data_IF_074121375505
#
_entry.id   IF_074121375505
#
_cell.length_a   1.000
_cell.length_b   1.000
_cell.length_c   1.000
_cell.angle_alpha   90.00
_cell.angle_beta   90.00
_cell.angle_gamma   90.00
#
_symmetry.space_group_name_H-M   'P 1'
#
loop_
_entity.id
_entity.type
_entity.pdbx_description
1 polymer ?
#
# COMPACT_ATOMS: atom_id res chain seq x y z
N UNK A 1 -21.83 12.32 17.58
CA UNK A 1 -22.28 13.51 16.75
C UNK A 1 -21.98 13.38 15.56
N UNK A 2 -22.81 13.64 14.56
CA UNK A 2 -22.39 13.30 13.05
C UNK A 2 -22.06 14.53 12.61
N UNK A 3 -20.57 14.25 12.28
CA UNK A 3 -20.33 15.51 11.62
C UNK A 3 -20.80 15.35 10.05
N UNK A 4 -21.17 16.84 9.84
CA UNK A 4 -22.03 16.94 8.65
C UNK A 4 -20.78 16.61 7.36
N UNK A 5 -20.98 15.66 6.51
CA UNK A 5 -20.33 15.75 5.11
C UNK A 5 -20.98 16.66 4.23
N UNK A 6 -20.66 18.21 4.36
CA UNK A 6 -20.89 19.40 3.40
C UNK A 6 -20.43 18.89 2.34
N UNK A 7 -20.59 18.84 1.36
CA UNK A 7 -20.19 18.55 0.16
C UNK A 7 -19.67 19.98 -0.31
N UNK A 8 -17.98 19.83 0.18
CA UNK A 8 -17.10 21.12 -0.94
C UNK A 8 -17.63 21.76 -2.19
N UNK A 9 -18.40 22.41 -2.61
CA UNK A 9 -17.95 23.16 -4.01
C UNK A 9 -16.82 23.23 -4.53
N UNK A 10 -16.52 22.42 -5.22
CA UNK A 10 -15.04 22.56 -6.31
C UNK A 10 -15.42 23.68 -7.44
N UNK A 11 -14.26 24.39 -7.79
CA UNK A 11 -12.69 24.35 -7.52
C UNK A 11 -12.33 24.92 -6.55
N UNK A 12 -11.73 24.72 -5.28
CA UNK A 12 -11.26 25.19 -4.49
C UNK A 12 -9.80 26.32 -4.52
N UNK A 13 -9.55 27.24 -4.38
CA UNK A 13 -7.88 27.35 -4.46
C UNK A 13 -6.91 27.46 -2.99
N UNK A 14 -5.76 26.77 -3.15
CA UNK A 14 -5.05 26.45 -1.42
C UNK A 14 -4.00 26.76 -1.55
N UNK A 15 -3.47 27.56 -1.75
CA UNK A 15 -2.18 28.21 -2.41
C UNK A 15 -1.89 28.43 -3.61
N UNK A 16 -0.79 28.15 -3.77
CA UNK A 16 -0.93 27.39 -6.19
C UNK A 16 -1.83 26.48 -6.52
N UNK A 17 -2.27 25.83 -5.65
CA UNK A 17 -3.26 24.66 -5.82
C UNK A 17 -4.59 24.92 -6.30
N UNK A 18 -5.27 24.59 -7.43
CA UNK A 18 -6.65 23.94 -7.58
C UNK A 18 -7.12 22.68 -7.56
N UNK A 19 -7.91 22.93 -6.38
CA UNK A 19 -8.65 21.51 -5.99
C UNK A 19 -9.23 21.63 -7.42
N UNK A 20 -9.73 20.04 -7.95
CA UNK A 20 -10.71 19.94 -8.70
C UNK A 20 -11.20 18.90 -8.44
N UNK A 21 -11.07 18.11 -7.83
CA UNK A 21 -11.99 16.70 -7.30
C UNK A 21 -11.68 16.14 -6.36
N UNK A 22 -12.52 15.84 -5.40
CA UNK A 22 -11.96 14.97 -4.54
C UNK A 22 -11.78 13.11 -4.77
N UNK A 23 -10.76 12.93 -3.97
CA UNK A 23 -10.63 11.39 -4.94
C UNK A 23 -10.55 10.34 -3.71
N UNK A 24 -10.40 10.71 -2.05
CA UNK A 24 -10.36 10.19 -1.17
C UNK A 24 -10.83 10.58 -0.14
N UNK A 25 -10.99 10.45 1.20
CA UNK A 25 -11.57 10.97 2.36
C UNK A 25 -10.99 9.61 3.38
N UNK A 26 -10.39 9.87 4.68
CA UNK A 26 -9.76 9.26 5.50
C UNK A 26 -9.87 9.91 6.85
N UNK A 27 -9.55 9.16 7.88
CA UNK A 27 -9.64 9.94 9.42
C UNK A 27 -8.47 11.01 9.69
N UNK A 28 -7.52 10.83 8.56
CA UNK A 28 -6.46 12.25 8.66
C UNK A 28 -6.81 13.64 8.21
N UNK A 29 -7.73 13.30 6.86
CA UNK A 29 -7.84 14.28 6.06
C UNK A 29 -8.71 13.39 4.69
N UNK A 30 -8.46 14.64 3.94
CA UNK A 30 -9.37 14.55 2.68
C UNK A 30 -8.52 14.77 1.11
N UNK A 31 -8.42 13.52 0.55
CA UNK A 31 -7.21 13.61 -0.52
C UNK A 31 -8.02 14.15 -2.02
N UNK A 32 -7.39 15.26 -2.56
CA UNK A 32 -8.18 15.97 -3.62
C UNK A 32 -7.00 15.70 -5.06
N UNK A 33 -7.48 15.50 -6.42
CA UNK A 33 -7.00 15.61 -7.65
C UNK A 33 -6.50 17.02 -8.06
N UNK A 34 -5.79 17.67 -7.90
CA UNK A 34 -5.15 19.16 -8.09
C UNK A 34 -4.98 19.62 -9.00
N UNK A 35 -4.62 20.68 -9.47
CA UNK A 35 -3.51 21.59 -10.62
C UNK A 35 -2.82 22.58 -9.83
N UNK A 36 -1.46 22.38 -9.82
CA UNK A 36 -0.25 23.03 -9.37
C UNK A 36 -0.10 24.14 -10.59
N UNK A 37 -0.91 25.33 -10.58
CA UNK A 37 -1.38 26.67 -11.09
C UNK A 37 0.59 27.11 -11.69
N UNK A 38 1.59 27.18 -10.84
CA UNK A 38 2.79 27.40 -11.01
C UNK A 38 3.24 26.39 -12.50
N UNK A 39 3.22 25.35 -12.60
CA UNK A 39 3.60 24.38 -13.31
C UNK A 39 2.64 23.64 -14.37
N UNK A 40 1.59 23.79 -14.08
CA UNK A 40 0.61 23.32 -14.97
C UNK A 40 0.48 21.54 -14.42
N UNK A 41 0.63 20.97 -13.69
CA UNK A 41 1.11 19.78 -13.49
C UNK A 41 -0.08 19.62 -12.72
N UNK A 42 -1.41 17.83 -12.47
CA UNK A 42 -1.62 17.32 -12.11
C UNK A 42 -0.74 16.99 -10.58
N UNK A 43 -1.67 16.95 -9.23
CA UNK A 43 -0.83 16.29 -8.17
C UNK A 43 -1.83 16.43 -7.34
N UNK A 44 -1.52 15.50 -6.23
CA UNK A 44 -2.24 14.90 -5.02
C UNK A 44 -2.50 16.10 -3.91
N UNK A 45 -3.40 16.85 -3.55
CA UNK A 45 -3.52 17.29 -2.22
C UNK A 45 -4.34 16.45 -1.26
N UNK A 46 -3.27 16.16 -0.07
CA UNK A 46 -3.99 15.65 1.51
C UNK A 46 -4.25 16.91 2.39
N UNK A 47 -5.30 17.27 2.09
CA UNK A 47 -5.93 18.42 3.10
C UNK A 47 -6.27 17.73 4.60
N UNK A 48 -6.04 18.31 5.82
CA UNK A 48 -5.63 17.56 7.14
C UNK A 48 -7.43 18.45 7.48
N UNK A 49 -7.90 17.39 7.92
CA UNK A 49 -9.34 17.85 9.07
C UNK A 49 -8.79 18.91 10.33
N UNK A 50 -9.59 19.91 10.95
CA UNK A 50 -9.76 20.95 11.54
C UNK A 50 -9.10 20.07 12.74
N UNK A 51 -10.11 18.75 13.14
CA UNK A 51 -9.96 18.28 14.57
C UNK A 51 -8.49 17.82 14.72
N UNK A 52 -7.91 17.80 13.73
CA UNK A 52 -6.38 17.28 13.81
C UNK A 52 -5.36 18.46 14.17
N UNK A 53 -5.89 19.78 13.62
CA UNK A 53 -5.07 20.98 13.95
C UNK A 53 -5.07 21.05 15.06
N UNK A 54 -5.88 20.99 15.96
CA UNK A 54 -6.33 21.42 17.62
C UNK A 54 -5.73 20.40 18.34
N UNK A 55 -4.78 19.00 17.89
CA UNK A 55 -4.58 18.11 18.69
C UNK A 55 -2.61 18.38 18.64
N UNK A 56 -1.88 18.71 19.57
CA UNK A 56 -0.17 18.97 18.92
C UNK A 56 0.04 17.31 18.60
N UNK A 57 -0.62 16.62 19.86
CA UNK A 57 0.68 15.03 19.22
C UNK A 57 0.05 14.79 17.85
N UNK A 58 -1.00 14.57 17.66
CA UNK A 58 -1.68 14.45 16.29
C UNK A 58 -1.23 15.63 14.74
N UNK A 59 -0.82 16.28 15.03
CA UNK A 59 -0.12 17.42 14.29
C UNK A 59 1.15 17.40 13.77
N UNK A 60 2.12 16.83 15.34
CA UNK A 60 3.46 16.27 15.48
C UNK A 60 3.37 15.36 14.98
N UNK A 61 2.62 13.98 15.25
CA UNK A 61 2.87 12.71 13.85
C UNK A 61 2.61 13.47 12.47
N UNK A 62 1.66 14.23 12.10
CA UNK A 62 1.88 14.16 10.91
C UNK A 62 2.63 15.34 10.20
N UNK A 63 3.65 15.66 10.94
CA UNK A 63 4.86 16.98 10.70
C UNK A 63 5.83 15.40 10.43
N UNK A 64 5.72 14.57 11.27
CA UNK A 64 7.37 13.32 11.24
C UNK A 64 6.85 12.83 9.64
N UNK A 65 5.74 12.32 9.63
CA UNK A 65 5.34 11.70 8.22
C UNK A 65 5.64 12.45 6.90
N UNK A 66 5.41 14.19 6.87
CA UNK A 66 6.13 14.56 6.05
C UNK A 66 7.37 14.64 5.95
N UNK A 67 7.90 14.49 6.97
CA UNK A 67 10.10 14.68 6.84
C UNK A 67 10.01 13.53 6.77
N UNK A 68 9.55 12.13 6.55
CA UNK A 68 9.84 10.90 6.39
C UNK A 68 9.40 11.06 4.73
N UNK A 69 8.72 11.09 4.66
CA UNK A 69 8.06 11.19 2.94
C UNK A 69 9.13 12.08 2.04
N UNK A 70 9.52 13.17 2.73
CA UNK A 70 10.49 14.53 2.24
C UNK A 70 11.72 13.71 2.20
N UNK A 71 12.33 12.70 2.53
CA UNK A 71 13.43 12.48 2.37
C UNK A 71 13.53 11.14 1.44
N UNK A 72 12.18 10.69 0.63
CA UNK A 72 12.09 9.52 -0.05
C UNK A 72 12.01 10.02 -1.75
N UNK A 73 13.14 9.14 -2.44
CA UNK A 73 13.12 9.43 -3.91
C UNK A 73 12.98 8.00 -4.45
N UNK A 74 12.44 7.38 -4.77
CA UNK A 74 12.19 6.14 -5.10
C UNK A 74 10.78 5.63 -6.23
N UNK A 75 11.15 4.79 -6.86
CA UNK A 75 10.29 4.52 -8.16
C UNK A 75 9.03 3.99 -7.50
N UNK A 76 8.84 3.24 -6.34
CA UNK A 76 7.71 2.47 -5.63
C UNK A 76 7.61 3.08 -4.59
N UNK A 77 7.71 4.56 -4.17
CA UNK A 77 6.70 5.28 -3.07
C UNK A 77 7.07 6.56 -4.22
N UNK A 78 5.16 6.97 -3.39
CA UNK A 78 4.93 8.01 -3.86
C UNK A 78 5.48 9.60 -3.92
N UNK A 79 5.77 10.14 -5.00
CA UNK A 79 6.77 11.45 -4.17
C UNK A 79 6.24 12.54 -3.16
N UNK A 80 7.09 13.14 -2.99
CA UNK A 80 6.64 14.13 -1.88
C UNK A 80 6.86 15.22 -3.02
N UNK A 81 6.15 16.06 -3.57
CA UNK A 81 6.12 17.55 -3.85
C UNK A 81 6.54 19.05 -3.31
N UNK A 82 5.46 19.01 -2.26
CA UNK A 82 5.35 20.25 -1.48
C UNK A 82 4.34 20.12 -0.45
N UNK A 83 4.50 21.11 0.79
CA UNK A 83 3.70 21.09 2.29
C UNK A 83 3.00 22.63 2.46
N UNK A 84 2.09 22.93 3.63
CA UNK A 84 2.22 24.10 3.72
C UNK A 84 1.53 23.44 5.20
N UNK A 85 2.13 24.12 6.36
CA UNK A 85 2.16 23.99 7.64
C UNK A 85 1.01 25.34 8.65
N UNK A 86 0.08 26.05 8.35
CA UNK A 86 -0.12 27.23 8.76
C UNK A 86 -1.43 27.27 9.19
N UNK A 87 -2.03 26.63 10.11
CA UNK A 87 -3.62 27.16 10.40
C UNK A 87 -4.73 27.74 9.68
N UNK A 88 -5.74 27.60 9.31
CA UNK A 88 -6.26 26.65 9.20
C UNK A 88 -6.08 25.57 8.15
N UNK A 89 -5.17 25.87 7.16
CA UNK A 89 -4.94 24.81 6.05
C UNK A 89 -3.78 24.49 5.89
N UNK A 90 -3.72 23.03 6.73
CA UNK A 90 -2.27 22.21 6.63
C UNK A 90 -2.62 21.38 5.71
N UNK A 91 -1.68 21.08 4.32
CA UNK A 91 -1.90 20.06 3.58
C UNK A 91 -0.42 19.58 3.24
N UNK A 92 -0.38 18.42 2.45
CA UNK A 92 0.46 17.68 1.56
C UNK A 92 0.27 17.30 0.50
N UNK A 93 1.43 17.98 -0.61
CA UNK A 93 1.17 17.74 -1.95
C UNK A 93 2.13 16.26 -2.68
N UNK A 94 1.74 15.95 -2.76
CA UNK A 94 2.55 14.60 -3.79
C UNK A 94 1.97 14.46 -5.62
N UNK A 95 2.88 13.77 -5.65
CA UNK A 95 2.96 13.55 -7.08
C UNK A 95 1.11 12.45 -7.35
N UNK A 96 0.74 12.93 -8.16
CA UNK A 96 -0.94 12.25 -8.77
C UNK A 96 -0.90 10.90 -9.53
N UNK A 97 -0.88 9.98 -8.80
CA UNK A 97 -1.35 8.62 -9.37
C UNK A 97 -2.21 8.25 -10.23
N UNK A 98 -2.68 8.65 -11.63
CA UNK A 98 -3.77 8.36 -12.47
C UNK A 98 -3.94 6.64 -12.47
N UNK A 99 -4.92 5.85 -11.09
CA UNK A 99 -4.56 5.31 -11.35
C UNK A 99 -5.73 4.47 -10.17
N UNK A 100 -5.24 3.51 -9.68
CA UNK A 100 -6.86 2.99 -8.67
C UNK A 100 -5.67 2.38 -7.02
N UNK A 101 -6.11 2.68 -5.86
CA UNK A 101 -5.68 2.43 -4.85
C UNK A 101 -5.70 0.44 -5.26
N UNK A 102 -5.00 -0.04 -4.55
CA UNK A 102 -5.03 -2.04 -4.37
C UNK A 102 -6.21 -2.50 -3.98
N UNK A 103 -7.09 -1.36 -2.97
CA UNK A 103 -8.75 -1.52 -2.61
C UNK A 103 -9.46 -1.29 -3.76
N UNK A 104 -10.16 -0.15 -4.47
CA UNK A 104 -10.43 0.22 -5.32
C UNK A 104 -9.90 -0.96 -6.72
N UNK A 105 -9.15 -1.09 -7.06
CA UNK A 105 -8.63 -2.14 -8.23
C UNK A 105 -8.93 -3.49 -7.96
N UNK A 106 -8.99 -4.17 -6.73
CA UNK A 106 -9.61 -5.53 -6.20
C UNK A 106 -11.33 -5.32 -6.19
N UNK A 107 -11.77 -3.93 -5.82
CA UNK A 107 -13.15 -3.85 -5.80
C UNK A 107 -13.68 -3.87 -7.45
N UNK A 108 -13.16 -3.22 -8.62
CA UNK A 108 -13.59 -3.44 -9.83
C UNK A 108 -12.93 -4.86 -10.34
N UNK A 109 -12.27 -5.64 -10.24
CA UNK A 109 -11.26 -6.91 -10.62
C UNK A 109 -11.52 -8.18 -10.08
N UNK A 110 -11.93 -7.99 -8.99
CA UNK A 110 -12.12 -9.11 -8.16
C UNK A 110 -10.70 -9.87 -8.31
N UNK A 111 -10.87 -11.17 -7.93
CA UNK A 111 -9.27 -11.98 -7.62
C UNK A 111 -8.35 -11.64 -9.22
N UNK A 112 -6.90 -11.21 -8.62
CA UNK A 112 -6.04 -11.00 -9.47
C UNK A 112 -5.89 -12.17 -9.97
N UNK A 113 -5.10 -12.84 -10.93
CA UNK A 113 -4.20 -14.04 -11.38
C UNK A 113 -2.89 -13.99 -10.64
N UNK A 114 -2.20 -15.07 -10.26
CA UNK A 114 -1.36 -15.69 -9.27
C UNK A 114 -0.23 -14.51 -9.70
N UNK A 115 0.15 -14.64 -10.82
CA UNK A 115 1.21 -13.91 -11.62
C UNK A 115 1.69 -12.70 -11.73
N UNK A 116 0.34 -11.99 -11.38
CA UNK A 116 0.09 -10.33 -11.75
C UNK A 116 0.15 -10.42 -10.47
N UNK A 117 -0.65 -11.23 -8.91
CA UNK A 117 -0.45 -10.53 -7.85
C UNK A 117 0.78 -10.80 -7.04
N UNK A 118 1.88 -11.61 -7.48
CA UNK A 118 3.06 -11.66 -7.73
C UNK A 118 3.69 -10.93 -8.32
N UNK A 119 3.64 -9.84 -9.03
CA UNK A 119 4.15 -8.76 -9.55
C UNK A 119 3.76 -7.66 -9.11
N UNK A 120 2.57 -7.78 -8.79
CA UNK A 120 2.13 -6.31 -8.11
C UNK A 120 3.44 -6.47 -6.44
N UNK A 121 3.13 -7.67 -5.81
CA UNK A 121 3.87 -7.88 -4.08
C UNK A 121 5.23 -7.67 -4.65
N UNK A 122 5.88 -8.00 -5.77
CA UNK A 122 7.55 -7.40 -6.07
C UNK A 122 7.38 -6.21 -5.84
N UNK A 123 6.68 -5.57 -6.39
CA UNK A 123 6.50 -3.85 -7.04
C UNK A 123 6.51 -3.77 -5.14
N UNK A 124 5.79 -3.88 -4.58
CA UNK A 124 5.45 -3.06 -3.21
C UNK A 124 6.81 -3.82 -2.28
N UNK A 125 7.18 -5.09 -2.51
CA UNK A 125 8.12 -5.38 -1.92
C UNK A 125 10.06 -4.22 -2.13
N UNK A 126 9.99 -3.54 -3.27
CA UNK A 126 10.74 -2.88 -3.56
C UNK A 126 10.62 -1.64 -3.21
N UNK A 127 9.52 -1.36 -2.87
CA UNK A 127 9.47 0.39 -1.89
C UNK A 127 9.80 -0.02 -0.21
N UNK A 128 9.20 -1.19 -0.22
CA UNK A 128 9.34 -2.08 1.14
C UNK A 128 10.89 -1.93 1.63
N UNK A 129 11.59 -2.29 0.42
CA UNK A 129 12.78 -2.55 0.65
C UNK A 129 14.23 -1.07 0.98
N UNK A 130 13.78 -0.26 0.15
CA UNK A 130 14.01 0.73 -0.13
C UNK A 130 13.75 1.62 1.16
N UNK A 131 12.39 1.89 1.79
CA UNK A 131 12.28 1.93 3.53
C UNK A 131 12.93 1.42 4.71
N UNK A 132 13.46 0.21 4.50
CA UNK A 132 14.03 -0.29 5.50
C UNK A 132 15.16 -0.39 5.49
N UNK A 133 16.16 -0.34 3.93
CA UNK A 133 16.97 0.42 4.04
C UNK A 133 17.42 2.08 4.77
N UNK A 134 16.68 2.73 4.54
CA UNK A 134 16.71 4.41 5.16
C UNK A 134 16.30 3.84 6.70
N UNK A 135 16.51 3.16 6.90
CA UNK A 135 16.01 2.62 8.97
C UNK A 135 13.97 2.98 9.21
N UNK A 136 13.35 2.94 8.35
CA UNK A 136 11.93 3.19 8.27
C UNK A 136 10.83 1.69 8.19
N UNK A 137 10.07 1.77 8.67
CA UNK A 137 9.09 0.91 8.87
C UNK A 137 7.81 1.36 8.75
N UNK A 138 7.17 0.95 7.09
CA UNK A 138 5.78 1.30 7.11
C UNK A 138 4.51 1.22 8.30
N UNK A 139 4.47 0.20 8.80
CA UNK A 139 3.34 0.15 9.47
C UNK A 139 2.24 -0.26 9.38
N UNK A 140 1.42 0.50 8.54
CA UNK A 140 0.30 0.60 8.01
C UNK A 140 -0.02 0.07 6.59
N UNK A 141 1.01 -1.17 6.12
CA UNK A 141 0.65 -1.72 4.97
C UNK A 141 -0.54 -2.22 4.69
N UNK A 142 -1.39 -1.83 3.80
CA UNK A 142 -2.91 -2.46 3.13
C UNK A 142 -2.86 -2.31 1.93
N UNK A 143 -4.23 -3.12 1.71
CA UNK A 143 -4.18 -2.50 -0.19
C UNK A 143 -4.72 -0.92 -0.32
N UNK A 144 -5.35 -0.51 0.86
CA UNK A 144 -5.10 0.97 0.32
C UNK A 144 -4.65 1.95 0.19
N UNK A 145 -3.00 1.47 0.90
CA UNK A 145 -2.72 2.17 1.10
C UNK A 145 -0.80 1.79 -0.02
N UNK A 146 -1.54 1.17 -1.03
CA UNK A 146 -0.80 1.21 -2.37
C UNK A 146 -1.48 1.55 -4.02
N UNK A 147 -0.44 2.18 -4.85
CA UNK A 147 -1.60 2.51 -6.05
C UNK A 147 -1.04 1.95 -7.02
N UNK A 148 -1.72 1.41 -8.07
CA UNK A 148 -0.73 1.40 -9.47
C UNK A 148 -1.39 2.01 -10.19
N UNK A 149 -0.79 2.62 -11.26
CA UNK A 149 -0.96 3.24 -12.19
C UNK A 149 -1.49 2.69 -13.31
N UNK A 150 -2.30 3.36 -14.41
CA UNK A 150 -2.49 2.75 -15.98
C UNK A 150 -1.50 1.94 -16.83
N UNK A 151 -0.28 2.43 -15.71
CA UNK A 151 1.10 1.61 -17.29
C UNK A 151 1.21 0.62 -16.18
N UNK A 152 1.00 -0.32 -15.23
CA UNK A 152 1.40 -0.97 -14.51
C UNK A 152 2.49 -0.79 -13.32
N UNK A 153 2.89 0.53 -12.97
CA UNK A 153 3.30 0.94 -11.63
C UNK A 153 2.90 0.46 -10.40
N UNK A 154 3.42 -0.19 -9.51
CA UNK A 154 3.01 0.17 -8.14
C UNK A 154 3.51 0.63 -7.64
N UNK A 155 3.25 1.52 -6.59
CA UNK A 155 3.73 2.59 -5.50
C UNK A 155 3.04 2.87 -4.29
N UNK A 156 3.81 2.80 -2.99
CA UNK A 156 3.43 2.85 -2.24
C UNK A 156 3.01 4.55 -1.20
N UNK A 157 1.55 4.22 -0.84
CA UNK A 157 1.55 5.98 -0.28
C UNK A 157 1.09 5.96 1.44
N UNK A 158 0.82 6.86 2.17
CA UNK A 158 0.56 6.93 3.45
C UNK A 158 1.01 6.41 4.43
N UNK A 159 2.45 7.19 4.50
CA UNK A 159 3.29 7.14 5.78
C UNK A 159 2.80 7.39 6.86
N UNK A 160 1.86 7.83 7.39
CA UNK A 160 1.21 8.47 8.66
C UNK A 160 1.57 7.77 9.97
N UNK A 161 1.70 6.60 9.72
CA UNK A 161 2.23 5.45 10.72
C UNK A 161 3.45 4.85 11.11
N UNK A 162 4.18 5.19 9.59
CA UNK A 162 5.29 4.89 9.73
C UNK A 162 6.40 5.16 10.69
N UNK A 163 7.39 4.03 10.87
CA UNK A 163 8.38 4.44 12.10
C UNK A 163 9.77 4.29 11.91
N UNK A 164 10.34 5.38 12.67
CA UNK A 164 11.74 4.91 12.56
C UNK A 164 12.13 3.63 13.56
N UNK A 165 12.76 2.73 12.62
CA UNK A 165 13.38 1.82 13.65
C UNK A 165 14.19 2.06 14.82
N UNK A 166 15.01 3.36 14.90
CA UNK A 166 15.90 4.25 16.41
C UNK A 166 14.44 4.50 17.34
N UNK A 167 13.39 4.21 17.39
CA UNK A 167 12.19 5.15 18.50
C UNK A 167 11.76 4.08 19.31
N UNK A 168 12.19 4.03 20.31
CA UNK A 168 11.93 3.10 21.38
C UNK A 168 10.44 2.50 22.32
N UNK A 169 9.64 3.75 21.47
CA UNK A 169 8.42 3.87 22.32
C UNK A 169 7.28 3.25 21.68
N UNK A 170 7.03 2.46 20.98
CA UNK A 170 5.93 1.55 20.20
C UNK A 170 4.66 1.31 20.75
N UNK A 171 4.76 1.81 22.00
CA UNK A 171 3.00 1.27 23.17
C UNK A 171 2.23 2.41 22.28
N UNK A 172 2.50 4.02 21.89
CA UNK A 172 1.61 4.25 21.83
C UNK A 172 1.10 4.54 20.21
N UNK A 173 0.97 3.79 19.24
CA UNK A 173 0.92 4.07 18.36
C UNK A 173 0.11 3.40 17.77
N UNK A 174 -1.24 4.13 17.21
CA UNK A 174 -2.73 3.37 16.67
C UNK A 174 -2.32 2.39 16.24
N UNK A 175 -3.14 0.89 16.44
CA UNK A 175 -3.51 -0.13 15.20
C UNK A 175 -4.04 0.26 14.08
N UNK A 176 -3.08 0.14 12.32
CA UNK A 176 -2.80 0.08 11.86
C UNK A 176 -4.20 0.07 10.83
N UNK A 177 -4.41 -0.69 10.00
CA UNK A 177 -5.62 -0.80 8.70
C UNK A 177 -6.23 -2.21 9.35
N UNK A 178 -7.62 -2.23 9.52
CA UNK A 178 -8.27 -3.43 10.25
C UNK A 178 -8.24 -4.89 9.18
N UNK A 179 -7.49 -5.86 9.37
CA UNK A 179 -7.55 -6.43 8.73
C UNK A 179 -6.45 -6.94 8.28
N UNK A 180 -5.17 -5.86 8.10
CA UNK A 180 -4.07 -6.10 8.22
C UNK A 180 -2.48 -6.05 9.11
N UNK A 181 -3.47 -6.03 10.17
CA UNK A 181 -2.46 -6.69 11.24
C UNK A 181 -1.27 -7.65 10.79
N UNK A 182 -0.47 -7.45 12.18
CA UNK A 182 0.66 -8.49 12.31
C UNK A 182 0.37 -8.60 13.34
N UNK A 183 0.33 -10.01 14.25
CA UNK A 183 0.24 -10.52 15.14
C UNK A 183 1.01 -9.40 16.32
N UNK A 184 1.95 -8.48 16.05
CA UNK A 184 2.94 -7.82 17.23
C UNK A 184 1.76 -6.94 17.42
N UNK A 185 1.10 -6.25 16.47
CA UNK A 185 0.19 -4.79 16.26
C UNK A 185 -0.45 -4.98 17.07
N UNK A 186 -1.01 -6.30 17.64
CA UNK A 186 -2.04 -6.50 18.65
C UNK A 186 -1.58 -6.98 20.18
N UNK A 187 -0.10 -7.63 19.93
CA UNK A 187 0.39 -8.25 21.53
C UNK A 187 1.47 -6.87 21.72
N UNK A 188 1.79 -5.72 21.04
CA UNK A 188 2.50 -4.88 21.22
C UNK A 188 4.07 -5.41 21.63
N UNK A 189 3.90 -6.60 21.16
CA UNK A 189 5.76 -7.12 20.90
C UNK A 189 6.51 -6.03 20.10
N UNK A 190 6.21 -5.38 20.07
CA UNK A 190 7.41 -4.41 19.24
C UNK A 190 6.75 -4.62 17.66
N UNK A 191 6.78 -3.01 16.77
CA UNK A 191 6.87 -3.17 15.62
C UNK A 191 8.57 -3.28 14.76
N UNK A 192 8.55 -3.92 13.67
CA UNK A 192 9.90 -4.58 12.85
C UNK A 192 9.38 -4.38 11.42
N UNK A 193 10.78 -4.53 10.85
CA UNK A 193 10.77 -4.81 9.42
C UNK A 193 9.70 -5.99 8.90
N UNK A 194 9.49 -6.89 10.21
CA UNK A 194 9.15 -8.68 9.17
C UNK A 194 7.43 -8.38 9.69
N UNK A 195 7.24 -6.96 10.10
CA UNK A 195 5.56 -6.53 10.06
C UNK A 195 5.34 -6.28 9.05
N UNK A 196 6.13 -5.20 8.30
CA UNK A 196 5.76 -5.09 6.69
C UNK A 196 5.67 -6.38 5.66
N UNK A 197 6.58 -7.56 5.98
CA UNK A 197 6.76 -8.52 5.36
C UNK A 197 5.60 -9.23 5.83
N UNK A 198 5.12 -8.82 6.79
CA UNK A 198 3.71 -10.24 7.18
C UNK A 198 2.35 -9.42 6.57
N UNK A 199 2.23 -8.02 6.59
CA UNK A 199 1.11 -7.29 5.64
C UNK A 199 1.00 -7.57 4.15
N UNK A 200 2.00 -7.43 3.84
CA UNK A 200 2.59 -7.90 2.23
C UNK A 200 2.18 -8.74 2.01
N UNK A 201 2.82 -10.05 3.07
CA UNK A 201 2.21 -11.57 2.53
C UNK A 201 0.39 -11.60 2.65
N UNK A 202 -0.40 -10.67 3.77
CA UNK A 202 -1.46 -10.50 3.70
C UNK A 202 -2.29 -9.52 2.30
N UNK A 203 -1.40 -8.66 1.51
CA UNK A 203 -1.97 -8.49 0.16
C UNK A 203 -2.16 -9.33 -0.73
N UNK A 204 -0.54 -10.06 -0.36
CA UNK A 204 -0.51 -11.26 -1.74
C UNK A 204 -2.21 -12.22 -1.50
N UNK A 205 -2.34 -12.33 -0.28
CA UNK A 205 -3.44 -13.60 -0.07
C UNK A 205 -4.61 -13.02 -0.49
N UNK A 206 -5.00 -11.40 -0.05
CA UNK A 206 -6.32 -10.83 -0.06
C UNK A 206 -6.32 -10.90 -2.38
N UNK A 207 -5.34 -10.59 -2.58
CA UNK A 207 -5.41 -10.60 -3.98
C UNK A 207 -5.32 -11.80 -4.71
N UNK A 208 -4.81 -12.93 -4.63
CA UNK A 208 -5.25 -14.27 -4.65
C UNK A 208 -6.39 -14.73 -4.63
N UNK A 209 -6.79 -14.54 -3.31
CA UNK A 209 -8.46 -14.65 -2.55
C UNK A 209 -9.28 -14.51 -2.86
N UNK A 210 -9.44 -13.15 -2.76
CA UNK A 210 -10.71 -12.13 -2.85
C UNK A 210 -11.45 -12.19 -1.67
N UNK A 211 -10.18 -12.35 -0.55
CA UNK A 211 -11.42 -12.11 0.76
C UNK A 211 -9.97 -11.69 1.87
N UNK A 212 -10.39 -11.01 2.80
CA UNK A 212 -8.67 -11.24 3.98
C UNK A 212 -8.62 -12.17 4.20
N UNK A 213 -7.30 -12.62 4.78
CA UNK A 213 -7.10 -13.76 5.34
C UNK A 213 -7.73 -13.54 6.75
N UNK A 214 -7.44 -12.68 7.07
CA UNK A 214 -8.17 -12.44 9.11
C UNK A 214 -9.32 -11.61 8.94
N UNK A 215 -10.58 -12.06 9.02
CA UNK A 215 -11.78 -11.33 9.25
C UNK A 215 -11.50 -10.28 10.90
N UNK A 216 -11.15 -8.55 10.48
CA UNK A 216 -11.03 -8.17 11.40
C UNK A 216 -12.10 -7.86 12.52
N UNK A 217 -12.11 -8.10 13.67
CA UNK A 217 -13.33 -8.13 14.71
C UNK A 217 -12.64 -6.99 15.70
N UNK A 218 -13.17 -6.52 16.98
CA UNK A 218 -13.01 -5.98 18.12
C UNK A 218 -12.29 -6.41 19.14
N UNK A 219 -12.36 -7.80 18.82
CA UNK A 219 -11.87 -8.55 20.29
C UNK A 219 -10.29 -9.16 19.29
N UNK A 220 -9.62 -8.50 19.97
CA UNK A 220 -8.16 -8.73 19.63
C UNK A 220 -7.80 -10.37 20.14
N UNK A 221 -8.49 -11.29 21.06
CA UNK A 221 -7.80 -12.18 21.35
C UNK A 221 -8.35 -13.44 19.69
N UNK A 222 -9.75 -12.92 19.53
CA UNK A 222 -10.22 -13.58 18.31
C UNK A 222 -9.65 -13.41 16.89
N UNK A 223 -9.01 -12.17 17.16
CA UNK A 223 -8.15 -11.27 15.46
C UNK A 223 -6.79 -12.79 15.57
N UNK A 224 -5.89 -12.79 16.86
CA UNK A 224 -5.12 -13.96 17.39
C UNK A 224 -5.09 -15.26 16.88
N UNK A 225 -6.57 -15.66 17.63
CA UNK A 225 -6.90 -16.91 16.70
C UNK A 225 -6.83 -17.31 15.55
N UNK A 226 -7.14 -15.87 14.72
CA UNK A 226 -7.87 -16.62 13.66
C UNK A 226 -6.28 -16.85 12.72
N UNK A 227 -5.27 -15.44 13.43
CA UNK A 227 -3.74 -15.28 12.64
C UNK A 227 -3.34 -16.86 12.41
N UNK A 228 -3.62 -17.64 13.63
CA UNK A 228 -2.69 -18.83 13.83
C UNK A 228 -3.30 -19.90 13.08
N UNK A 229 -4.79 -19.25 12.18
CA UNK A 229 -5.41 -20.34 11.47
C UNK A 229 -6.11 -19.85 10.29
N UNK A 230 -5.38 -19.29 9.78
CA UNK A 230 -5.16 -18.81 8.20
C UNK A 230 -4.94 -20.43 7.28
N UNK A 231 -6.36 -19.90 6.80
CA UNK A 231 -6.56 -21.32 5.44
C UNK A 231 -5.76 -20.85 4.40
N UNK A 232 -4.85 -21.84 3.93
CA UNK A 232 -3.83 -21.81 2.81
C UNK A 232 -4.50 -22.74 1.79
N UNK A 233 -4.92 -23.59 2.08
CA UNK A 233 -5.45 -24.72 0.90
C UNK A 233 -6.63 -23.90 0.10
N UNK A 234 -7.36 -22.93 0.20
CA UNK A 234 -7.96 -21.93 -0.52
C UNK A 234 -7.34 -21.44 -1.50
N UNK A 235 -6.00 -21.15 -1.62
CA UNK A 235 -5.46 -20.96 -2.53
C UNK A 235 -5.03 -22.12 -3.76
N UNK A 236 -5.80 -21.91 -5.01
CA UNK A 236 -5.29 -22.92 -5.84
C UNK A 236 -5.11 -21.96 -7.13
N UNK A 237 -4.51 -22.69 -7.79
CA UNK A 237 -4.41 -21.98 -9.46
C UNK A 237 -4.25 -23.39 -10.21
N UNK A 238 -4.21 -23.12 -11.91
CA UNK A 238 -4.21 -23.84 -12.74
C UNK A 238 -2.87 -25.15 -12.79
N UNK A 239 -2.14 -24.61 -12.18
CA UNK A 239 -0.39 -25.38 -12.13
C UNK A 239 -0.19 -25.77 -10.36
N UNK A 240 -0.71 -27.15 -10.52
CA UNK A 240 -0.02 -27.25 -8.49
C UNK A 240 1.48 -27.21 -8.39
N UNK A 241 2.16 -26.63 -9.17
CA UNK A 241 3.94 -26.60 -9.00
C UNK A 241 3.57 -25.21 -8.12
N UNK A 242 2.79 -23.82 -9.13
CA UNK A 242 2.53 -23.11 -8.87
C UNK A 242 1.87 -23.20 -7.50
N UNK A 243 1.02 -23.60 -7.57
CA UNK A 243 -0.09 -23.37 -6.32
C UNK A 243 0.77 -24.29 -4.96
N UNK A 244 1.66 -25.34 -4.90
CA UNK A 244 2.30 -25.23 -3.71
C UNK A 244 3.69 -24.28 -3.49
N UNK A 245 4.21 -23.71 -4.30
CA UNK A 245 4.94 -22.68 -4.26
C UNK A 245 4.33 -21.34 -3.29
N UNK A 246 3.28 -20.88 -4.17
CA UNK A 246 2.68 -19.64 -3.27
C UNK A 246 2.12 -20.30 -2.01
N UNK A 247 2.06 -21.49 -2.41
CA UNK A 247 1.33 -21.64 -0.23
C UNK A 247 2.55 -21.11 0.48
N UNK A 248 3.50 -22.79 0.25
CA UNK A 248 4.80 -22.30 1.08
C UNK A 248 5.48 -20.69 0.97
N UNK A 249 5.27 -19.79 0.69
CA UNK A 249 5.92 -18.65 0.50
C UNK A 249 4.31 -18.17 1.23
N UNK A 250 3.14 -18.00 1.53
CA UNK A 250 2.39 -17.57 2.36
C UNK A 250 2.59 -18.05 3.79
N UNK A 251 2.72 -19.61 3.94
CA UNK A 251 3.40 -20.05 5.26
C UNK A 251 4.08 -19.55 5.38
N UNK A 252 5.05 -19.05 5.12
CA UNK A 252 6.90 -18.39 5.87
C UNK A 252 6.34 -16.70 5.98
N UNK A 253 5.54 -16.35 4.92
CA UNK A 253 5.31 -14.99 4.89
C UNK A 253 4.45 -14.11 6.00
N UNK A 254 3.45 -15.23 6.66
CA UNK A 254 1.93 -15.05 7.18
C UNK A 254 2.65 -15.96 8.70
N UNK A 255 3.87 -16.39 8.95
CA UNK A 255 3.98 -16.95 10.02
C UNK A 255 4.28 -16.28 11.40
N UNK A 256 2.97 -16.59 12.43
CA UNK A 256 3.00 -15.56 13.32
C UNK A 256 4.13 -14.93 14.37
N UNK A 257 5.42 -15.96 14.34
CA UNK A 257 6.29 -15.49 14.62
C UNK A 257 6.98 -14.83 13.84
N UNK A 258 7.56 -13.89 14.57
CA UNK A 258 8.51 -12.95 13.32
C UNK A 258 9.45 -13.57 12.54
N UNK A 259 10.77 -14.07 13.89
CA UNK A 259 11.38 -14.66 13.76
C UNK A 259 11.24 -15.92 12.27
N UNK A 260 10.41 -16.50 11.77
CA UNK A 260 9.52 -17.87 11.02
C UNK A 260 9.77 -17.28 9.90
N UNK A 261 9.55 -15.83 9.88
CA UNK A 261 9.22 -15.26 8.23
C UNK A 261 10.48 -14.98 8.06
N UNK A 262 10.11 -14.39 6.50
CA UNK A 262 11.79 -13.43 5.77
C UNK A 262 12.36 -12.71 6.57
N UNK A 263 13.49 -13.00 6.27
CA UNK A 263 14.31 -11.63 7.67
C UNK A 263 14.23 -10.59 6.80
N UNK A 264 14.50 -10.30 5.44
CA UNK A 264 14.40 -8.96 4.99
C UNK A 264 13.25 -9.02 3.34
N UNK A 265 12.90 -7.58 3.44
CA UNK A 265 12.20 -7.27 1.94
C UNK A 265 12.41 -8.15 0.83
N UNK A 266 14.40 -7.90 0.63
CA UNK A 266 14.60 -8.44 -0.71
C UNK A 266 14.83 -10.19 -0.69
N UNK A 267 14.85 -10.63 0.54
CA UNK A 267 14.76 -12.32 0.58
C UNK A 267 13.32 -12.50 -0.04
N UNK A 268 12.52 -11.49 0.74
CA UNK A 268 11.07 -12.39 0.16
C UNK A 268 10.69 -11.91 -1.42
N UNK A 269 11.31 -11.01 -1.56
CA UNK A 269 11.50 -10.15 -2.99
C UNK A 269 12.23 -11.18 -4.32
N UNK A 270 12.87 -12.09 -3.77
CA UNK A 270 13.82 -12.84 -4.35
C UNK A 270 12.69 -14.12 -4.63
N UNK A 271 12.44 -14.79 -3.39
CA UNK A 271 11.60 -15.94 -3.79
C UNK A 271 10.21 -15.84 -4.53
N UNK A 272 9.40 -14.55 -4.30
CA UNK A 272 8.19 -14.02 -5.17
C UNK A 272 9.07 -14.20 -6.52
N UNK A 273 9.73 -13.64 -7.00
CA UNK A 273 10.94 -13.41 -8.35
C UNK A 273 10.99 -14.58 -9.04
N UNK A 274 11.42 -15.70 -8.31
CA UNK A 274 11.93 -16.99 -8.52
C UNK A 274 10.77 -17.89 -9.06
N UNK A 275 9.31 -17.37 -8.21
CA UNK A 275 8.28 -18.06 -8.76
C UNK A 275 7.74 -17.70 -10.41
N UNK A 276 8.32 -16.53 -10.73
CA UNK A 276 7.40 -15.43 -11.20
C UNK A 276 8.41 -15.47 -13.01
N UNK A 277 9.60 -15.96 -12.56
CA UNK A 277 10.19 -16.40 -13.53
C UNK A 277 10.43 -17.80 -14.17
N UNK A 278 10.13 -18.62 -13.31
CA UNK A 278 9.37 -20.08 -13.90
C UNK A 278 7.91 -19.74 -15.04
N UNK A 279 7.64 -18.82 -14.99
CA UNK A 279 6.45 -18.61 -16.60
C UNK A 279 6.97 -17.18 -17.06
N UNK A 280 8.12 -17.41 -17.37
CA UNK A 280 8.84 -16.60 -17.85
C UNK A 280 8.58 -14.99 -18.17
N UNK A 281 8.01 -14.17 -17.06
CA UNK A 281 7.86 -12.93 -16.87
C UNK A 281 9.14 -12.46 -16.42
N UNK A 282 9.92 -11.42 -17.07
CA UNK A 282 10.60 -10.64 -17.09
C UNK A 282 10.47 -9.17 -16.72
N UNK A 283 9.00 -8.77 -16.78
CA UNK A 283 8.86 -7.34 -16.07
C UNK A 283 7.44 -7.33 -15.13
N UNK A 284 7.35 -7.52 -14.13
CA UNK A 284 6.29 -7.48 -13.68
C UNK A 284 5.21 -6.05 -13.85
N UNK A 285 5.80 -4.78 -14.11
CA UNK A 285 5.18 -3.88 -14.45
C UNK A 285 4.30 -4.19 -16.02
N UNK A 286 5.21 -4.70 -16.97
CA UNK A 286 4.05 -4.89 -18.38
C UNK A 286 2.97 -6.43 -17.88
N UNK A 287 3.48 -6.97 -17.01
CA UNK A 287 2.30 -8.20 -16.55
C UNK A 287 1.39 -7.76 -15.93
N UNK A 288 1.37 -6.50 -14.97
CA UNK A 288 0.16 -5.88 -14.85
C UNK A 288 -0.16 -5.12 -15.64
N UNK A 289 0.52 -3.94 -16.39
CA UNK A 289 -0.49 -3.33 -17.32
C UNK A 289 -1.44 -3.85 -18.52
N UNK A 290 -0.68 -5.30 -18.57
CA UNK A 290 -1.86 -6.29 -19.83
C UNK A 290 -2.52 -6.81 -19.02
N UNK A 291 -2.76 -7.08 -17.67
CA UNK A 291 -3.63 -7.22 -16.79
C UNK A 291 -5.11 -5.92 -16.81
N UNK A 292 -4.48 -5.15 -16.44
CA UNK A 292 -5.31 -3.69 -16.36
C UNK A 292 -5.97 -3.89 -17.83
N UNK A 293 -5.20 -3.52 -19.13
CA UNK A 293 -5.92 -3.72 -20.85
C UNK A 293 -6.75 -4.36 -20.77
N UNK A 294 -6.94 -5.84 -20.02
CA UNK A 294 -7.55 -7.08 -20.35
C UNK A 294 -9.30 -6.43 -19.54
N UNK A 295 -8.64 -5.83 -18.45
CA UNK A 295 -10.04 -5.45 -18.00
C UNK A 295 -10.48 -4.41 -18.27
N UNK A 296 -9.93 -3.49 -19.41
CA UNK A 296 -10.27 -2.33 -19.75
C UNK A 296 -10.39 -1.01 -19.18
N UNK A 297 -8.86 -1.22 -18.65
CA UNK A 297 -8.39 -0.40 -17.10
C UNK A 297 -7.72 0.89 -17.68
N UNK A 298 -6.91 0.90 -19.05
CA UNK A 298 -5.86 1.23 -19.41
C UNK A 298 -6.34 2.13 -20.21
N UNK A 299 -5.77 3.34 -20.75
CA UNK A 299 -5.65 4.17 -21.68
C UNK A 299 -4.35 4.31 -22.83
N UNK A 300 -4.99 3.65 -23.58
CA UNK A 300 -3.35 3.59 -24.95
C UNK A 300 -2.23 3.02 -24.30
N UNK A 301 -1.20 2.81 -25.21
CA UNK A 301 -0.08 1.30 -25.92
C UNK A 301 0.59 1.44 -24.14
N UNK A 302 1.28 0.39 -23.97
CA UNK A 302 2.32 0.64 -22.61
C UNK A 302 3.35 1.40 -23.19
N UNK A 303 4.22 1.92 -22.05
CA UNK A 303 5.01 2.73 -22.30
C UNK A 303 6.46 2.18 -21.65
N UNK A 304 6.86 1.33 -21.93
CA UNK A 304 7.64 0.61 -21.06
C UNK A 304 8.54 -0.45 -21.98
N UNK A 305 9.37 -1.15 -21.21
CA UNK A 305 10.06 -2.96 -21.71
C UNK A 305 9.07 -3.76 -21.99
N UNK A 306 8.62 -4.03 -23.58
CA UNK A 306 8.06 -4.94 -23.48
C UNK A 306 8.25 -6.27 -23.41
N UNK A 307 7.77 -7.46 -23.07
CA UNK A 307 7.80 -8.64 -23.40
C UNK A 307 7.01 -9.67 -23.96
N UNK A 308 7.51 -10.17 -25.19
CA UNK A 308 6.65 -11.54 -25.77
C UNK A 308 6.11 -12.91 -24.63
N UNK A 309 4.84 -11.67 -24.44
CA UNK A 309 4.41 -12.99 -23.79
C UNK A 309 3.60 -14.11 -25.05
N UNK A 310 4.42 -15.19 -24.75
CA UNK A 310 3.61 -16.41 -25.08
C UNK A 310 2.10 -17.19 -24.92
N UNK A 311 0.69 -16.71 -25.44
CA UNK A 311 -0.42 -16.77 -25.06
C UNK A 311 -0.52 -18.62 -24.67
N UNK A 312 -0.46 -18.69 -23.48
CA UNK A 312 -0.83 -20.15 -22.51
C UNK A 312 -1.14 -19.85 -21.37
N UNK A 313 -2.15 -19.26 -21.32
CA UNK A 313 -2.95 -19.54 -19.38
C UNK A 313 -4.65 -20.05 -19.84
#
# INVERSE_FOLDING_TARGET
VSQSNQAVELPIQLGPYRLIQEVGAGGVGRVFRAIDERSGRTVAVKLLHDSLLRDPKRLGHFHRELLIMASFNHRHIVSYLDSYFDPPNCYIVTEFIEGWSGYNLYKKTGRVPPIVALCVLIDILKGIDYLHLHNTIHSDLSAANYLVDMNGRVALTDFGLSIKQEVEDYKNYSLGTPGYYAPEHITGSGIKPETDLYCAGLILYELLVGQKAVAATKDSAKNLAAMKKINFAIIQTNDQKMTKRIRSFLEKALAFNPSKRFAAADEMMFVAYEIVKLYNIRFARYAIHQYLADKGLTKGKFNGPQQNIYHGF
#
